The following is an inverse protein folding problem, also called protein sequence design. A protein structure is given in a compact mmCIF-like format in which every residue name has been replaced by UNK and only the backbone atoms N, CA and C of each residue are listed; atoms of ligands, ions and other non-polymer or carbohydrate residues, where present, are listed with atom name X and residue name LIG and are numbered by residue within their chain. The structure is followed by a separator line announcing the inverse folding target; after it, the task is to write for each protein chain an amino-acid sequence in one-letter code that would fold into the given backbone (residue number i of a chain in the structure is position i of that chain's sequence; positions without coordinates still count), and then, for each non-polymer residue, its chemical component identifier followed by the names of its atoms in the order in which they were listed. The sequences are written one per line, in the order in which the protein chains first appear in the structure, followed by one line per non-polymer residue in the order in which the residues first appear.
data_IF_880718516685
#
_entry.id   IF_880718516685
#
_cell.length_a   1.000
_cell.length_b   1.000
_cell.length_c   1.000
_cell.angle_alpha   90.00
_cell.angle_beta   90.00
_cell.angle_gamma   90.00
#
_symmetry.space_group_name_H-M   'P 1'
#
loop_
_entity.id
_entity.type
_entity.pdbx_description
1 polymer ?
#
# COMPACT_ATOMS: atom_id res chain seq x y z
N UNK A 1 5.12 58.13 -42.43
CA UNK A 1 5.66 57.65 -41.93
C UNK A 1 5.22 56.73 -40.75
N UNK A 2 5.03 56.24 -40.87
CA UNK A 2 5.13 55.21 -40.25
C UNK A 2 5.19 54.74 -39.29
N UNK A 3 5.10 54.33 -39.36
CA UNK A 3 5.02 53.49 -39.38
C UNK A 3 4.70 52.85 -38.46
N UNK A 4 4.50 52.32 -37.68
CA UNK A 4 4.15 51.56 -37.01
C UNK A 4 4.50 50.60 -36.71
N UNK A 5 4.69 50.09 -36.81
CA UNK A 5 4.38 49.46 -35.94
C UNK A 5 4.30 48.97 -35.18
N UNK A 6 4.41 48.48 -35.27
CA UNK A 6 4.41 47.68 -34.07
C UNK A 6 3.58 47.07 -33.53
N UNK A 7 4.11 46.77 -33.72
CA UNK A 7 3.42 46.15 -33.31
C UNK A 7 3.56 45.59 -32.22
N UNK A 8 3.51 45.20 -32.28
CA UNK A 8 3.14 44.55 -31.68
C UNK A 8 3.39 43.44 -30.98
N UNK A 9 3.34 42.85 -31.22
CA UNK A 9 3.58 42.65 -30.19
C UNK A 9 3.72 41.28 -29.48
N UNK A 10 3.50 41.84 -29.25
CA UNK A 10 3.42 40.88 -28.75
C UNK A 10 2.94 40.27 -27.98
N UNK A 11 2.80 40.07 -28.13
CA UNK A 11 2.32 39.41 -27.62
C UNK A 11 2.56 38.32 -27.06
N UNK A 12 2.85 38.21 -27.19
CA UNK A 12 2.81 38.11 -26.44
C UNK A 12 2.82 36.78 -25.85
N UNK A 13 2.86 37.04 -25.92
CA UNK A 13 3.44 36.15 -24.95
C UNK A 13 2.60 35.29 -24.49
N UNK A 14 2.87 35.81 -24.25
CA UNK A 14 2.68 34.98 -23.25
C UNK A 14 2.04 33.92 -23.22
N UNK A 15 1.89 33.97 -22.93
CA UNK A 15 1.67 33.11 -22.94
C UNK A 15 1.89 32.71 -21.90
N UNK A 16 2.32 32.18 -22.38
CA UNK A 16 2.63 31.22 -21.51
C UNK A 16 2.21 30.75 -20.87
N UNK A 17 2.03 30.91 -20.66
CA UNK A 17 2.06 30.33 -19.96
C UNK A 17 1.16 29.70 -19.44
N UNK A 18 2.09 29.21 -19.17
CA UNK A 18 1.75 28.75 -19.03
C UNK A 18 1.60 28.35 -18.14
N UNK A 19 1.23 27.90 -18.58
CA UNK A 19 1.45 26.43 -17.34
C UNK A 19 1.84 26.10 -16.76
N UNK A 20 1.55 26.33 -17.26
CA UNK A 20 1.54 25.38 -16.52
C UNK A 20 1.63 24.45 -15.92
N UNK A 21 1.88 24.00 -15.60
CA UNK A 21 1.52 23.56 -14.94
C UNK A 21 1.66 23.10 -14.28
N UNK A 22 1.83 22.57 -14.18
CA UNK A 22 1.15 22.00 -13.40
C UNK A 22 1.01 20.94 -13.04
N UNK A 23 1.35 21.05 -12.66
CA UNK A 23 2.26 20.54 -12.07
C UNK A 23 1.69 19.48 -11.95
N UNK A 24 1.46 18.76 -11.57
CA UNK A 24 1.32 17.83 -11.36
C UNK A 24 2.02 17.06 -10.89
N UNK A 25 2.16 17.39 -9.89
CA UNK A 25 2.68 16.85 -8.82
C UNK A 25 2.02 15.32 -8.56
N UNK A 26 2.18 14.72 -9.28
CA UNK A 26 2.29 13.62 -9.19
C UNK A 26 2.59 12.75 -8.07
N UNK A 27 3.40 13.35 -7.47
CA UNK A 27 4.07 11.93 -6.57
C UNK A 27 3.00 10.93 -6.26
N UNK A 28 2.73 10.11 -6.49
CA UNK A 28 2.17 8.66 -6.03
C UNK A 28 3.40 8.38 -5.32
N UNK A 29 3.18 8.50 -4.13
CA UNK A 29 3.63 8.14 -3.43
C UNK A 29 2.80 6.91 -3.12
N UNK A 30 2.96 6.11 -3.88
CA UNK A 30 2.44 4.44 -3.58
C UNK A 30 2.22 4.22 -2.06
N UNK A 31 1.60 5.06 -1.30
CA UNK A 31 1.45 4.62 -0.15
C UNK A 31 0.98 3.13 -0.15
N UNK A 32 1.81 2.32 0.80
CA UNK A 32 1.40 0.85 0.82
C UNK A 32 0.76 1.36 2.32
N UNK A 33 0.08 -0.21 2.17
CA UNK A 33 -1.10 -0.41 3.87
C UNK A 33 0.11 -1.18 4.23
N UNK A 34 0.47 -0.70 5.37
CA UNK A 34 1.86 -2.06 6.32
C UNK A 34 0.94 -2.28 7.58
N UNK A 35 1.55 -3.55 7.83
CA UNK A 35 0.98 -4.18 8.55
C UNK A 35 2.40 -4.81 9.62
N UNK A 36 2.83 -4.57 11.07
CA UNK A 36 3.51 -5.00 11.04
C UNK A 36 3.84 -5.79 12.49
N UNK A 37 4.59 -7.00 12.03
CA UNK A 37 4.67 -8.03 13.19
C UNK A 37 5.29 -7.76 14.01
N UNK A 38 4.37 -7.91 15.44
CA UNK A 38 5.28 -7.61 16.69
C UNK A 38 5.10 -9.08 17.21
N UNK A 39 6.25 -9.16 18.49
CA UNK A 39 5.91 -10.33 19.14
C UNK A 39 4.74 -10.67 19.17
N UNK A 40 3.38 -11.67 18.78
CA UNK A 40 2.99 -12.21 19.12
C UNK A 40 1.74 -11.73 18.52
N UNK A 41 1.54 -10.44 17.91
CA UNK A 41 0.96 -9.44 17.30
C UNK A 41 0.73 -8.94 16.41
N UNK A 42 -0.20 -8.71 15.07
CA UNK A 42 -0.20 -8.04 14.30
C UNK A 42 -0.61 -6.53 14.10
N UNK A 43 -0.16 -5.89 13.81
CA UNK A 43 -0.39 -4.15 14.40
C UNK A 43 -0.17 -3.40 12.69
N UNK A 44 -1.48 -3.12 12.35
CA UNK A 44 -2.79 -3.28 13.05
C UNK A 44 -3.51 -4.39 12.31
N UNK A 45 -4.43 -5.01 13.13
CA UNK A 45 -4.56 -6.20 13.22
C UNK A 45 -5.57 -6.33 11.96
N UNK A 46 -6.33 -5.53 11.75
CA UNK A 46 -7.34 -5.15 10.32
C UNK A 46 -6.77 -4.26 9.72
N UNK A 47 -6.29 -4.52 8.17
CA UNK A 47 -6.19 -3.38 6.84
C UNK A 47 -7.36 -3.49 6.13
N UNK A 48 -7.63 -2.33 5.38
CA UNK A 48 -7.96 -2.17 4.25
C UNK A 48 -7.47 -1.71 2.77
N UNK A 49 -7.57 -1.98 1.70
CA UNK A 49 -6.91 -1.92 0.33
C UNK A 49 -8.18 -2.04 -0.58
N UNK A 50 -8.11 -1.30 -1.43
CA UNK A 50 -8.50 -1.12 -2.95
C UNK A 50 -8.29 -2.64 -3.20
N UNK A 51 -8.99 -2.97 -4.53
CA UNK A 51 -8.98 -4.34 -5.46
C UNK A 51 -7.25 -3.70 -5.88
N UNK A 52 -6.77 -4.62 -6.66
CA UNK A 52 -5.04 -4.45 -6.70
C UNK A 52 -4.67 -3.97 -6.06
N UNK A 53 -5.03 -3.80 -4.77
CA UNK A 53 -3.76 -2.77 -4.04
C UNK A 53 -2.57 -3.64 -2.99
N UNK A 54 -1.78 -3.75 -2.58
CA UNK A 54 -1.24 -4.24 -1.62
C UNK A 54 -0.78 -4.04 -0.23
N UNK A 55 -0.54 -4.91 0.50
CA UNK A 55 -0.44 -5.10 2.08
C UNK A 55 1.43 -5.22 2.42
N UNK A 56 2.27 -4.18 2.93
CA UNK A 56 3.31 -5.19 3.61
C UNK A 56 3.78 -5.72 4.61
N UNK A 57 3.83 -6.51 5.11
CA UNK A 57 4.47 -7.54 6.20
C UNK A 57 5.43 -7.23 6.52
N UNK A 58 5.54 -6.17 7.68
CA UNK A 58 7.42 -5.86 8.16
C UNK A 58 7.16 -6.84 9.21
N UNK A 59 8.44 -7.85 9.66
CA UNK A 59 8.58 -8.03 10.62
C UNK A 59 9.56 -7.03 11.93
N UNK A 60 8.50 -6.01 12.68
CA UNK A 60 9.12 -5.87 13.27
C UNK A 60 9.55 -6.25 15.26
N UNK A 61 9.52 -7.39 15.27
CA UNK A 61 9.22 -8.06 16.49
C UNK A 61 10.53 -8.43 16.58
N UNK A 62 11.09 -9.16 17.15
CA UNK A 62 12.46 -10.10 17.88
C UNK A 62 12.63 -11.51 17.07
N UNK A 63 11.39 -11.50 17.35
CA UNK A 63 11.34 -13.40 16.34
C UNK A 63 11.19 -13.66 14.76
N UNK A 64 11.26 -14.72 14.12
CA UNK A 64 10.69 -14.93 13.22
C UNK A 64 9.04 -15.40 13.40
N UNK A 65 8.58 -15.21 12.17
CA UNK A 65 7.20 -14.63 12.51
C UNK A 65 6.57 -15.08 10.62
N UNK A 66 5.67 -15.62 10.79
CA UNK A 66 5.00 -16.15 9.12
C UNK A 66 3.58 -15.27 9.04
N UNK A 67 3.16 -15.53 7.71
CA UNK A 67 1.74 -14.99 7.93
C UNK A 67 1.09 -15.90 6.37
N UNK A 68 0.16 -16.89 7.03
CA UNK A 68 -0.20 -18.05 6.38
C UNK A 68 -1.94 -17.54 6.52
N UNK A 69 -2.40 -17.28 5.43
CA UNK A 69 -3.82 -17.50 5.01
C UNK A 69 -4.54 -18.89 5.87
N UNK A 70 -5.50 -18.37 6.71
CA UNK A 70 -6.75 -19.45 7.16
C UNK A 70 -7.08 -20.13 6.12
N UNK A 71 -7.84 -19.82 4.75
CA UNK A 71 -7.59 -20.65 3.93
C UNK A 71 -7.23 -21.29 3.01
N UNK A 72 -6.12 -20.87 3.38
CA UNK A 72 -5.05 -21.63 2.36
C UNK A 72 -4.40 -21.26 0.74
N UNK A 73 -5.41 -20.04 0.41
CA UNK A 73 -5.84 -19.77 -0.92
C UNK A 73 -4.74 -18.92 -0.99
N UNK A 74 -4.02 -18.26 -0.14
CA UNK A 74 -2.89 -17.43 -0.30
C UNK A 74 -2.00 -16.99 0.28
N UNK A 75 -0.80 -16.46 0.51
CA UNK A 75 0.07 -16.42 1.59
C UNK A 75 0.81 -17.46 2.14
N UNK A 76 2.11 -17.41 1.75
CA UNK A 76 2.34 -18.69 2.38
C UNK A 76 3.65 -18.23 2.86
N UNK A 77 3.95 -17.26 3.70
CA UNK A 77 5.57 -16.94 3.98
C UNK A 77 5.94 -16.87 5.47
N UNK A 78 6.75 -18.07 5.14
CA UNK A 78 7.23 -18.49 5.92
C UNK A 78 8.79 -17.78 6.71
N UNK A 79 8.84 -17.89 7.67
CA UNK A 79 9.87 -17.55 8.26
C UNK A 79 10.66 -15.76 7.73
N UNK A 80 9.53 -14.78 8.43
CA UNK A 80 10.18 -13.74 8.08
C UNK A 80 10.82 -13.29 9.49
N UNK A 81 12.33 -13.07 8.97
CA UNK A 81 13.08 -12.58 9.87
C UNK A 81 12.82 -11.38 10.49
N UNK A 82 13.66 -11.01 11.57
CA UNK A 82 13.71 -9.53 12.32
C UNK A 82 14.00 -8.64 10.97
N UNK A 83 13.43 -7.40 10.91
CA UNK A 83 13.60 -6.27 10.27
C UNK A 83 13.46 -6.17 8.54
N UNK A 84 12.37 -7.49 8.30
CA UNK A 84 12.31 -8.23 6.75
C UNK A 84 10.99 -8.29 6.60
N UNK A 85 10.84 -7.90 5.46
CA UNK A 85 9.10 -8.07 4.89
C UNK A 85 8.92 -8.73 3.50
N UNK A 86 7.55 -8.84 3.45
CA UNK A 86 6.74 -9.38 2.10
C UNK A 86 6.13 -8.53 1.86
N UNK A 87 5.74 -8.40 1.05
CA UNK A 87 4.58 -7.36 -0.16
C UNK A 87 3.40 -8.44 -0.80
N UNK A 88 2.35 -8.31 -0.01
CA UNK A 88 1.28 -9.02 -0.74
C UNK A 88 0.10 -8.42 -1.23
N UNK A 89 -0.46 -8.98 -2.44
CA UNK A 89 -0.94 -7.98 -3.53
C UNK A 89 -2.07 -8.92 -3.80
N UNK A 90 -3.63 -8.16 -3.66
CA UNK A 90 -4.92 -8.57 -3.39
C UNK A 90 -5.66 -8.12 -4.35
N UNK A 91 -5.98 -8.89 -5.44
CA UNK A 91 -6.40 -8.09 -6.80
C UNK A 91 -7.84 -8.23 -6.35
N UNK A 92 -8.89 -8.83 -6.02
CA UNK A 92 -9.71 -9.29 -5.55
C UNK A 92 -10.51 -9.04 -4.79
N UNK A 93 -11.74 -8.26 -4.69
CA UNK A 93 -12.94 -7.71 -3.64
C UNK A 93 -12.80 -8.93 -2.52
N UNK A 94 -12.59 -8.60 -1.57
CA UNK A 94 -12.92 -10.16 -0.36
C UNK A 94 -12.40 -9.95 1.12
N UNK A 95 -12.69 -10.50 1.83
CA UNK A 95 -11.86 -10.56 3.60
C UNK A 95 -11.03 -11.73 3.47
N UNK A 96 -9.91 -11.30 3.63
CA UNK A 96 -8.72 -12.34 3.74
C UNK A 96 -8.15 -12.51 5.32
N UNK A 97 -8.14 -13.31 5.83
CA UNK A 97 -7.93 -13.87 7.35
C UNK A 97 -6.62 -14.36 7.08
N UNK A 98 -5.62 -14.00 7.97
CA UNK A 98 -4.28 -14.38 8.38
C UNK A 98 -3.91 -14.98 9.23
N UNK A 99 -3.10 -16.06 9.70
CA UNK A 99 -2.35 -16.19 11.11
C UNK A 99 -0.76 -16.24 11.01
N UNK A 100 -0.30 -16.40 12.25
CA UNK A 100 1.41 -16.41 12.58
C UNK A 100 1.14 -18.06 13.08
N UNK A 101 1.27 -18.81 12.47
CA UNK A 101 0.91 -20.37 13.35
C UNK A 101 1.85 -20.51 14.18
N UNK A 102 2.59 -19.84 14.43
CA UNK A 102 3.71 -19.90 15.96
C UNK A 102 2.54 -19.42 17.01
N UNK A 103 1.79 -18.72 17.07
CA UNK A 103 0.67 -18.29 18.42
C UNK A 103 -0.38 -17.87 18.00
N UNK A 104 -0.91 -18.71 17.00
CA UNK A 104 -2.57 -18.26 16.37
C UNK A 104 -3.10 -19.95 16.82
N UNK A 105 -4.34 -19.99 16.81
CA UNK A 105 -5.33 -21.55 16.40
C UNK A 105 -4.97 -21.54 14.93
N UNK A 106 -5.42 -22.34 13.80
CA UNK A 106 -5.45 -22.28 12.83
C UNK A 106 -6.46 -21.94 11.87
N UNK A 107 -7.57 -21.66 12.98
CA UNK A 107 -8.64 -20.99 12.34
C UNK A 107 -8.71 -19.23 12.39
N UNK A 108 -8.02 -18.89 13.34
CA UNK A 108 -7.38 -17.44 13.45
C UNK A 108 -8.24 -17.42 14.45
N UNK A 109 -8.69 -17.89 15.28
CA UNK A 109 -10.03 -16.89 16.32
C UNK A 109 -8.72 -16.66 17.43
N UNK A 110 -8.07 -16.86 17.80
CA UNK A 110 -7.42 -16.98 19.12
C UNK A 110 -5.86 -16.17 18.51
N UNK A 111 -5.36 -15.31 19.26
CA UNK A 111 -3.59 -15.54 19.43
C UNK A 111 -3.24 -14.60 18.06
N UNK A 112 -2.42 -14.50 17.37
CA UNK A 112 -1.84 -13.52 16.00
C UNK A 112 -2.53 -13.45 15.08
N UNK A 113 -3.36 -13.31 15.03
CA UNK A 113 -4.61 -13.23 13.58
C UNK A 113 -4.94 -11.62 13.38
N UNK A 114 -4.85 -11.63 12.02
CA UNK A 114 -5.67 -10.42 11.49
C UNK A 114 -6.44 -10.98 9.97
N UNK A 115 -6.63 -9.72 9.17
CA UNK A 115 -7.38 -9.48 7.98
C UNK A 115 -6.60 -8.39 7.26
N UNK A 116 -7.23 -8.72 6.01
CA UNK A 116 -7.17 -7.85 5.27
C UNK A 116 -8.14 -7.62 4.25
N UNK A 117 -9.17 -6.26 4.27
CA UNK A 117 -10.21 -6.17 3.76
C UNK A 117 -10.29 -5.51 2.84
N UNK A 118 -10.35 -6.21 1.37
CA UNK A 118 -10.60 -5.76 0.16
C UNK A 118 -11.87 -5.19 -1.16
N UNK A 119 -11.22 -3.37 -1.07
CA UNK A 119 -12.35 -3.27 -1.65
C UNK A 119 -13.57 -3.18 -0.38
N UNK A 120 -15.01 -2.21 -1.06
CA UNK A 120 -15.58 -1.90 -0.60
C UNK A 120 -16.86 -2.69 0.05
N UNK A 121 -16.40 -3.94 0.65
CA UNK A 121 -17.38 -4.56 1.34
C UNK A 121 -17.30 -4.42 3.00
#
# INVERSE_FOLDING_TARGET
MYRAKNIFIIISIFICSTVFFVSCDDKSTSAYTGVRLIDNTFSPPVVRVHEGGFVRFYNAGNNPHNVLAVDESWGNYEDIPKNDYVDVSFPIEGLYKYICSYHATPEGDWGMAGAVVVGDI
#
